data_IF_779545137475
#
_entry.id   IF_779545137475
#
_cell.length_a   1.000
_cell.length_b   1.000
_cell.length_c   1.000
_cell.angle_alpha   90.00
_cell.angle_beta   90.00
_cell.angle_gamma   90.00
#
_symmetry.space_group_name_H-M   'P 1'
#
loop_
_entity.id
_entity.type
_entity.pdbx_description
1 polymer ?
#
# COMPACT_ATOMS: atom_id res chain seq x y z
N UNK A 1 -20.89 -7.51 -20.66
CA UNK A 1 -19.90 -8.77 -20.28
C UNK A 1 -18.56 -8.96 -20.71
N UNK A 2 -17.99 -8.41 -20.11
CA UNK A 2 -16.36 -8.17 -19.95
C UNK A 2 -15.31 -9.73 -20.18
N UNK A 3 -14.75 -10.11 -21.30
CA UNK A 3 -14.10 -11.19 -21.15
C UNK A 3 -13.19 -11.23 -19.98
N UNK A 4 -13.53 -12.60 -19.41
CA UNK A 4 -12.83 -12.62 -17.99
C UNK A 4 -11.51 -13.70 -18.40
N UNK A 5 -10.92 -13.38 -19.88
CA UNK A 5 -9.65 -13.89 -19.87
C UNK A 5 -8.82 -13.02 -20.43
N UNK A 6 -8.92 -11.69 -19.84
CA UNK A 6 -7.15 -11.56 -19.92
C UNK A 6 -6.69 -11.18 -18.68
N UNK A 7 -5.48 -11.70 -18.79
CA UNK A 7 -4.59 -11.22 -17.41
C UNK A 7 -5.03 -9.59 -17.37
N UNK A 8 -4.65 -9.08 -15.86
CA UNK A 8 -4.36 -7.71 -15.45
C UNK A 8 -3.36 -7.51 -15.84
N UNK A 9 -3.08 -6.02 -16.23
CA UNK A 9 -1.75 -5.37 -16.16
C UNK A 9 -0.42 -5.55 -15.38
N UNK A 10 -1.14 -6.25 -13.55
CA UNK A 10 0.01 -6.16 -12.86
C UNK A 10 0.49 -7.92 -13.65
N UNK A 11 -0.62 -8.81 -13.98
CA UNK A 11 -0.31 -10.24 -13.79
C UNK A 11 0.45 -10.50 -15.55
N UNK A 12 0.40 -9.54 -15.98
CA UNK A 12 1.20 -9.92 -17.44
C UNK A 12 2.69 -9.09 -17.31
N UNK A 13 2.63 -8.19 -16.12
CA UNK A 13 4.11 -7.58 -15.92
C UNK A 13 4.96 -8.63 -15.18
N UNK A 14 4.00 -9.33 -14.12
CA UNK A 14 4.83 -10.51 -13.19
C UNK A 14 5.55 -11.68 -14.41
N UNK A 15 4.44 -12.09 -15.34
CA UNK A 15 4.80 -13.03 -16.23
C UNK A 15 6.42 -12.66 -17.05
N UNK A 16 6.57 -11.14 -17.50
CA UNK A 16 7.69 -10.12 -17.86
C UNK A 16 8.92 -10.96 -16.81
N UNK A 17 8.83 -10.60 -15.78
CA UNK A 17 9.55 -10.53 -14.41
C UNK A 17 10.18 -12.15 -14.24
N UNK A 18 9.32 -13.53 -14.50
CA UNK A 18 9.18 -14.79 -14.91
C UNK A 18 10.26 -14.90 -15.78
N UNK A 19 10.43 -13.96 -16.76
CA UNK A 19 11.10 -14.58 -18.08
C UNK A 19 12.41 -13.94 -18.12
N UNK A 20 12.63 -13.45 -17.16
CA UNK A 20 13.79 -13.13 -16.83
C UNK A 20 14.67 -13.98 -15.51
N UNK A 21 15.83 -14.77 -15.22
CA UNK A 21 15.73 -15.29 -14.27
C UNK A 21 16.53 -14.30 -13.28
N UNK A 22 15.59 -13.47 -12.47
CA UNK A 22 15.76 -12.80 -11.37
C UNK A 22 16.96 -13.63 -10.68
N UNK A 23 17.66 -12.53 -9.48
CA UNK A 23 18.31 -12.99 -8.39
C UNK A 23 17.30 -13.13 -7.26
N UNK A 24 17.76 -14.30 -6.18
CA UNK A 24 16.75 -13.84 -4.92
C UNK A 24 16.91 -12.67 -4.00
N UNK A 25 17.95 -11.99 -3.98
CA UNK A 25 18.45 -10.69 -3.59
C UNK A 25 17.49 -9.86 -4.52
N UNK A 26 17.88 -9.49 -5.95
CA UNK A 26 17.08 -8.67 -6.56
C UNK A 26 15.55 -8.99 -6.97
N UNK A 27 14.84 -10.31 -6.18
CA UNK A 27 13.44 -10.37 -5.78
C UNK A 27 13.31 -9.80 -4.63
N UNK A 28 13.84 -10.09 -3.70
CA UNK A 28 13.50 -9.62 -2.38
C UNK A 28 13.59 -7.70 -2.30
N UNK A 29 14.43 -7.50 -3.13
CA UNK A 29 14.54 -5.84 -3.57
C UNK A 29 13.24 -5.46 -3.86
N UNK A 30 12.86 -6.30 -5.36
CA UNK A 30 11.31 -5.76 -6.16
C UNK A 30 10.38 -5.95 -4.64
N UNK A 31 10.28 -6.93 -3.66
CA UNK A 31 9.16 -7.28 -3.18
C UNK A 31 9.22 -5.71 -1.94
N UNK A 32 10.41 -5.86 -1.52
CA UNK A 32 10.69 -4.34 -1.03
C UNK A 32 9.92 -3.01 -1.45
N UNK A 33 10.24 -2.92 -2.75
CA UNK A 33 10.01 -1.79 -3.13
C UNK A 33 8.44 -1.67 -3.24
N UNK A 34 7.74 -2.97 -3.79
CA UNK A 34 6.68 -2.54 -3.91
C UNK A 34 5.82 -2.82 -2.52
N UNK A 35 6.41 -2.93 -1.23
CA UNK A 35 5.62 -2.95 0.01
C UNK A 35 5.38 -1.39 0.54
N UNK A 36 6.87 -0.94 0.10
CA UNK A 36 7.42 0.94 0.02
C UNK A 36 6.18 1.53 -0.62
N UNK A 37 5.82 1.65 -1.73
CA UNK A 37 4.88 2.11 -2.43
C UNK A 37 3.78 1.76 -1.69
N UNK A 38 3.00 1.31 -1.52
CA UNK A 38 1.96 0.77 -0.85
C UNK A 38 1.74 1.49 0.82
N UNK A 39 2.81 1.33 1.52
CA UNK A 39 2.76 2.36 2.57
C UNK A 39 2.85 3.59 2.64
N UNK A 40 3.81 4.17 1.65
CA UNK A 40 3.73 5.48 1.28
C UNK A 40 2.27 5.74 0.85
N UNK A 41 1.48 5.02 -0.23
CA UNK A 41 -0.01 5.34 -0.12
C UNK A 41 -1.11 5.45 0.76
N UNK A 42 -0.83 4.15 1.36
CA UNK A 42 -1.66 4.07 2.28
C UNK A 42 -1.09 5.22 3.85
N UNK A 43 -0.35 5.76 3.96
CA UNK A 43 -0.10 7.06 5.00
C UNK A 43 -0.58 8.48 4.28
N UNK A 44 -0.44 8.16 3.18
CA UNK A 44 -0.88 9.76 2.43
C UNK A 44 -2.24 9.57 2.16
N UNK A 45 -3.34 8.76 1.93
CA UNK A 45 -4.85 8.63 2.17
C UNK A 45 -5.28 8.22 4.14
N UNK A 46 -4.20 8.29 4.41
CA UNK A 46 -4.89 8.55 6.40
C UNK A 46 -5.08 9.79 6.05
N UNK A 47 -3.27 10.39 6.20
CA UNK A 47 -3.21 12.06 6.36
C UNK A 47 -4.35 13.02 5.77
N UNK A 48 -4.63 12.32 4.45
CA UNK A 48 -5.76 13.11 3.57
C UNK A 48 -7.49 12.71 4.70
N UNK A 49 -7.69 11.60 5.22
CA UNK A 49 -8.98 11.54 5.68
C UNK A 49 -8.75 11.87 7.06
N UNK A 50 -7.55 12.07 8.08
CA UNK A 50 -7.02 12.90 9.29
C UNK A 50 -7.41 14.11 8.65
N UNK A 51 -7.01 14.81 7.72
CA UNK A 51 -7.40 16.68 6.94
C UNK A 51 -9.36 16.27 7.02
N UNK A 52 -9.34 15.34 6.29
CA UNK A 52 -11.23 15.85 5.86
C UNK A 52 -11.77 16.06 6.79
N UNK A 53 -11.39 14.95 8.21
CA UNK A 53 -12.30 14.98 9.64
C UNK A 53 -11.87 16.16 10.38
N UNK A 54 -10.76 16.86 9.95
CA UNK A 54 -10.79 18.25 10.77
C UNK A 54 -10.05 17.82 12.60
N UNK A 55 -9.49 16.17 12.54
CA UNK A 55 -8.84 15.83 13.23
C UNK A 55 -7.65 16.46 13.51
N UNK A 56 -7.56 16.85 14.89
CA UNK A 56 -5.87 17.28 15.39
C UNK A 56 -4.90 16.44 16.70
N UNK A 57 -3.82 17.01 16.71
CA UNK A 57 -3.56 16.45 18.09
C UNK A 57 -4.34 16.19 19.08
N UNK A 58 -5.37 17.12 19.38
CA UNK A 58 -6.07 17.08 21.18
C UNK A 58 -7.24 16.15 20.36
N UNK A 59 -7.64 15.57 19.08
CA UNK A 59 -8.25 14.65 18.62
C UNK A 59 -7.39 13.36 19.35
N UNK A 60 -6.17 13.11 19.19
CA UNK A 60 -5.68 12.05 19.31
C UNK A 60 -5.79 12.12 20.28
N UNK A 61 -5.33 13.02 21.39
CA UNK A 61 -5.15 13.44 22.71
C UNK A 61 -6.32 12.69 23.98
N UNK A 62 -7.63 13.29 23.16
CA UNK A 62 -9.07 12.94 24.08
C UNK A 62 -9.12 11.43 23.47
N UNK A 63 -8.82 10.51 22.14
CA UNK A 63 -8.90 9.17 22.23
C UNK A 63 -8.11 8.38 23.02
N UNK A 64 -6.76 8.78 23.33
CA UNK A 64 -6.14 8.13 23.93
C UNK A 64 -6.54 8.05 25.49
N UNK A 65 -7.43 9.27 26.11
CA UNK A 65 -7.65 9.09 27.55
C UNK A 65 -9.31 9.05 27.63
N UNK A 66 -9.86 8.65 26.55
CA UNK A 66 -11.28 8.00 26.68
C UNK A 66 -11.14 6.67 27.09
N UNK A 67 -9.87 5.66 26.04
CA UNK A 67 -9.69 4.64 26.56
C UNK A 67 -9.00 4.06 28.08
N UNK A 68 -8.53 5.04 28.69
CA UNK A 68 -8.82 4.70 30.21
C UNK A 68 -9.32 4.88 31.36
N UNK A 69 -10.60 5.28 31.03
CA UNK A 69 -11.87 5.89 32.45
C UNK A 69 -13.04 4.24 32.07
#
# INVERSE_FOLDING_TARGET
MTPTNQLTNLQRELLKLFAQQVSEDDLQNIRSLIGQYFSQRLTGLADQAWEQQGWTAQTMHDWLNEENQ
#
